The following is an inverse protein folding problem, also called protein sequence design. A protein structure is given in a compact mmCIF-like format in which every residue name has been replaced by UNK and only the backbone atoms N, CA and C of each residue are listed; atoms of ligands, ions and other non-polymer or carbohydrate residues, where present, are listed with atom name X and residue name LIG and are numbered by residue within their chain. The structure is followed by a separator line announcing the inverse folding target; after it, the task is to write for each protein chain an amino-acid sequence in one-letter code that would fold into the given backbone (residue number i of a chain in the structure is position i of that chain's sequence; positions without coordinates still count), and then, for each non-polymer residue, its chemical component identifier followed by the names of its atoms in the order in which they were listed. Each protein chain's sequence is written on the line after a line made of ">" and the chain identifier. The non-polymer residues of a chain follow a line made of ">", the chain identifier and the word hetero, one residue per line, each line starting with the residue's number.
data_IF_067303781643
#
_entry.id   IF_067303781643
#
_cell.length_a   1.000
_cell.length_b   1.000
_cell.length_c   1.000
_cell.angle_alpha   90.00
_cell.angle_beta   90.00
_cell.angle_gamma   90.00
#
_symmetry.space_group_name_H-M   'P 1'
#
loop_
_entity.id
_entity.type
_entity.pdbx_description
1 polymer ?
#
# COMPACT_ATOMS: atom_id res chain seq x y z
N UNK A 1 7.78 8.60 -5.59
CA UNK A 1 6.54 8.16 -4.34
C UNK A 1 7.58 7.84 -3.12
N UNK A 2 7.31 8.93 -2.24
CA UNK A 2 7.65 8.39 -1.15
C UNK A 2 6.98 7.01 -0.37
N UNK A 3 7.48 6.15 0.38
CA UNK A 3 6.85 5.16 1.18
C UNK A 3 7.36 4.77 2.07
N UNK A 4 6.76 4.10 3.53
CA UNK A 4 7.24 3.26 4.25
C UNK A 4 7.69 2.08 4.00
N UNK A 5 8.91 1.17 3.91
CA UNK A 5 9.04 -0.33 3.37
C UNK A 5 10.34 -0.63 4.41
N UNK A 6 10.12 -1.69 4.25
CA UNK A 6 10.90 -2.61 5.71
C UNK A 6 11.85 -3.39 4.66
N UNK A 7 13.00 -3.86 4.42
CA UNK A 7 13.93 -4.71 3.75
C UNK A 7 14.60 -6.01 4.93
N UNK A 8 13.80 -5.53 5.92
CA UNK A 8 14.35 -7.02 7.09
C UNK A 8 13.08 -6.98 8.47
N UNK A 9 12.94 -8.10 8.93
CA UNK A 9 11.94 -7.85 10.01
C UNK A 9 13.04 -7.99 11.31
N UNK A 10 11.92 -7.04 12.09
CA UNK A 10 12.59 -6.26 13.26
C UNK A 10 11.22 -5.17 14.32
N UNK A 11 12.21 -4.55 14.78
CA UNK A 11 11.54 -3.47 15.50
C UNK A 11 11.49 -2.28 15.03
N UNK A 12 11.02 -1.38 15.56
CA UNK A 12 10.91 0.20 14.61
C UNK A 12 11.91 0.69 14.02
N UNK A 13 13.05 0.16 14.39
CA UNK A 13 13.98 0.82 13.57
C UNK A 13 14.49 0.32 12.12
N UNK A 14 13.66 -0.80 12.07
CA UNK A 14 13.45 -1.35 10.04
C UNK A 14 12.60 -0.45 9.31
N UNK A 15 12.17 0.46 9.71
CA UNK A 15 11.02 1.05 9.30
C UNK A 15 12.04 2.19 8.51
N UNK A 16 11.50 2.31 6.94
CA UNK A 16 12.37 3.08 6.60
C UNK A 16 11.37 3.95 5.43
N UNK A 17 12.04 5.72 5.47
CA UNK A 17 10.81 6.07 4.61
C UNK A 17 11.49 6.56 3.33
N UNK A 18 11.27 5.99 2.47
CA UNK A 18 12.28 6.20 1.14
C UNK A 18 11.40 6.21 -0.22
N UNK A 19 12.01 6.70 -1.30
CA UNK A 19 12.27 6.58 -2.46
C UNK A 19 11.72 5.88 -3.00
N UNK A 20 10.16 5.25 -3.53
CA UNK A 20 9.89 3.90 -4.45
C UNK A 20 8.96 4.18 -5.65
N UNK A 21 9.35 3.86 -7.01
CA UNK A 21 8.42 4.16 -8.15
C UNK A 21 7.28 3.96 -8.20
N UNK A 22 6.92 4.76 -8.35
CA UNK A 22 4.43 4.61 -8.61
C UNK A 22 4.31 3.72 -9.20
N UNK A 23 4.04 2.97 -8.80
CA UNK A 23 3.17 1.46 -9.14
C UNK A 23 2.37 1.44 -10.56
N UNK A 24 2.19 0.78 -11.20
CA UNK A 24 1.17 0.97 -12.28
C UNK A 24 0.41 0.02 -11.93
N UNK A 25 -0.85 0.33 -12.46
CA UNK A 25 -2.28 -0.83 -11.82
C UNK A 25 -2.08 -2.33 -12.80
N UNK A 26 -2.15 -2.82 -12.70
CA UNK A 26 -2.03 -4.07 -13.50
C UNK A 26 -3.96 -4.58 -13.96
N UNK A 27 -3.97 -5.17 -14.63
CA UNK A 27 -5.48 -5.91 -14.91
C UNK A 27 -6.27 -6.69 -13.67
N UNK A 28 -7.61 -5.32 -13.55
CA UNK A 28 -8.51 -5.65 -12.54
C UNK A 28 -8.01 -4.31 -11.07
N UNK A 29 -6.52 -3.65 -11.81
CA UNK A 29 -6.28 -2.95 -10.34
C UNK A 29 -6.47 -1.33 -10.64
N UNK A 30 -6.40 -0.34 -9.54
CA UNK A 30 -6.80 0.48 -9.58
C UNK A 30 -5.43 1.37 -9.04
N UNK A 31 -5.09 2.56 -9.33
CA UNK A 31 -4.05 3.16 -8.74
C UNK A 31 -4.28 4.36 -8.03
N UNK A 32 -4.36 4.61 -6.33
CA UNK A 32 -5.22 5.26 -5.75
C UNK A 32 -3.89 6.53 -5.28
N UNK A 33 -4.10 7.74 -5.27
CA UNK A 33 -3.52 8.74 -4.79
C UNK A 33 -4.16 8.77 -3.21
N UNK A 34 -3.67 8.53 -2.41
CA UNK A 34 -4.04 8.55 -0.78
C UNK A 34 -3.87 9.80 -0.34
N UNK A 35 -4.99 10.35 0.18
CA UNK A 35 -5.41 11.33 1.43
C UNK A 35 -5.03 10.71 2.64
N UNK A 36 -5.29 9.33 3.02
CA UNK A 36 -5.02 8.76 4.12
C UNK A 36 -4.84 7.13 4.60
N UNK A 37 -3.98 7.01 5.06
CA UNK A 37 -3.54 5.36 5.62
C UNK A 37 -4.20 5.57 6.84
N UNK A 38 -4.31 3.74 7.40
CA UNK A 38 -4.85 3.75 8.75
C UNK A 38 -4.08 2.71 9.27
N UNK A 39 -3.82 2.82 10.42
CA UNK A 39 -2.31 2.43 11.17
C UNK A 39 -3.41 1.30 11.67
N UNK A 40 -2.46 -0.16 11.61
CA UNK A 40 -3.28 -1.51 12.48
C UNK A 40 -1.84 -2.61 13.36
N UNK A 41 -2.64 -3.22 13.98
CA UNK A 41 -1.78 -3.57 14.82
C UNK A 41 -1.20 -4.53 13.83
N UNK A 42 -2.08 -5.31 13.04
CA UNK A 42 -1.34 -6.21 11.82
C UNK A 42 -0.20 -5.36 11.20
N UNK A 43 0.48 -4.45 10.93
CA UNK A 43 1.44 -3.70 10.36
C UNK A 43 2.32 -4.16 11.87
N UNK A 44 2.44 -3.87 12.93
CA UNK A 44 3.47 -4.74 13.92
C UNK A 44 3.84 -6.05 13.40
N UNK A 45 2.93 -6.98 12.95
CA UNK A 45 3.18 -8.40 12.91
C UNK A 45 4.10 -8.25 11.82
N UNK A 46 3.23 -7.58 10.37
CA UNK A 46 4.34 -7.74 9.64
C UNK A 46 5.60 -7.38 9.65
N UNK A 47 5.92 -6.46 10.61
CA UNK A 47 7.11 -5.43 10.55
C UNK A 47 8.24 -6.70 11.54
N UNK A 48 7.70 -7.26 12.53
CA UNK A 48 8.24 -8.36 13.23
C UNK A 48 8.15 -9.53 12.65
N UNK A 49 7.95 -9.81 11.46
CA UNK A 49 8.17 -11.47 10.65
C UNK A 49 7.25 -12.09 11.76
N UNK A 50 5.86 -11.85 12.12
CA UNK A 50 4.85 -12.93 13.06
C UNK A 50 3.80 -12.68 11.54
N UNK A 51 3.92 -12.36 10.67
CA UNK A 51 2.86 -12.46 9.69
C UNK A 51 4.00 -11.75 8.41
N UNK A 52 4.89 -13.02 8.34
CA UNK A 52 6.14 -12.40 6.90
C UNK A 52 5.51 -12.26 5.54
N UNK A 53 5.69 -11.46 4.89
CA UNK A 53 5.43 -11.28 3.60
C UNK A 53 6.89 -10.77 2.80
N UNK A 54 7.27 -11.21 1.86
CA UNK A 54 7.84 -10.73 0.92
C UNK A 54 9.15 -9.49 0.81
N UNK A 55 9.96 -9.58 1.18
CA UNK A 55 10.91 -8.18 1.17
C UNK A 55 11.46 -8.02 0.02
N UNK A 56 11.87 -6.69 -0.41
CA UNK A 56 11.04 -5.47 0.61
C UNK A 56 9.44 -5.50 0.36
N UNK A 57 9.14 -4.92 1.57
CA UNK A 57 7.91 -4.55 1.49
C UNK A 57 7.44 -3.35 1.94
N UNK A 58 5.78 -2.86 1.35
CA UNK A 58 5.34 -1.76 1.49
C UNK A 58 4.63 -1.85 2.87
N UNK A 59 5.03 -0.72 3.91
CA UNK A 59 3.78 -0.85 5.19
C UNK A 59 2.12 -0.54 4.60
N UNK A 60 1.76 -1.17 5.51
CA UNK A 60 0.28 -0.72 5.55
C UNK A 60 -1.09 -2.08 4.69
N UNK A 61 -2.09 -1.54 4.62
CA UNK A 61 -2.98 -2.56 4.47
C UNK A 61 -4.66 -1.63 4.00
N UNK A 62 -4.49 -0.47 4.20
CA UNK A 62 -5.81 0.45 4.04
C UNK A 62 -5.44 1.80 4.27
N UNK A 63 -6.45 2.56 2.76
CA UNK A 63 -5.75 3.60 2.44
C UNK A 63 -7.58 4.55 2.23
N UNK A 64 -7.26 5.59 2.01
CA UNK A 64 -8.88 6.40 1.51
C UNK A 64 -7.91 7.76 0.29
N UNK A 65 -8.51 8.02 -0.69
CA UNK A 65 -8.63 8.73 -1.27
C UNK A 65 -9.03 8.83 -2.72
N UNK A 66 -8.54 9.15 -3.54
CA UNK A 66 -8.96 9.18 -5.19
C UNK A 66 -8.47 8.20 -6.05
N UNK A 67 -9.22 7.88 -7.05
CA UNK A 67 -8.00 7.14 -8.18
C UNK A 67 -7.62 7.72 -9.04
N UNK A 68 -6.06 7.57 -9.08
CA UNK A 68 -5.30 8.70 -10.42
C UNK A 68 -5.07 7.71 -11.41
N UNK A 69 -5.68 6.87 -11.54
CA UNK A 69 -5.31 5.63 -13.22
C UNK A 69 -6.26 4.07 -12.83
N UNK A 70 -6.80 3.77 -13.49
CA UNK A 70 -6.99 2.19 -13.49
C UNK A 70 -6.52 1.40 -15.01
N UNK A 71 -6.09 -0.01 -14.01
CA UNK A 71 -5.99 -0.71 -15.02
C UNK A 71 -6.75 -1.80 -16.52
N UNK A 72 -6.38 -2.54 -16.75
CA UNK A 72 -7.35 -3.27 -18.15
C UNK A 72 -8.13 -3.57 -16.85
N UNK A 73 -8.94 -3.72 -17.76
CA UNK A 73 -10.46 -4.45 -17.84
C UNK A 73 -11.41 -3.75 -16.28
N UNK A 74 -11.16 -2.77 -16.19
CA UNK A 74 -11.22 -2.24 -14.87
C UNK A 74 -12.48 -1.46 -15.38
N UNK A 75 -14.05 -1.13 -15.19
CA UNK A 75 -14.88 -0.74 -15.69
C UNK A 75 -15.96 -0.04 -14.59
N UNK A 76 -15.86 -0.60 -13.58
CA UNK A 76 -16.86 0.14 -12.60
C UNK A 76 -16.12 1.11 -11.44
N UNK A 77 -14.56 1.59 -11.85
CA UNK A 77 -14.20 2.81 -10.85
C UNK A 77 -13.46 3.72 -12.06
N UNK A 78 -13.32 4.54 -12.12
CA UNK A 78 -12.33 5.77 -12.91
C UNK A 78 -11.72 6.46 -12.52
N UNK A 79 -10.74 7.07 -13.06
CA UNK A 79 -10.26 8.41 -12.35
C UNK A 79 -10.82 9.80 -11.93
N UNK A 80 -10.66 9.75 -10.73
CA UNK A 80 -10.91 11.19 -10.38
C UNK A 80 -12.07 10.78 -8.98
N UNK A 81 -12.53 9.67 -8.99
CA UNK A 81 -13.75 8.97 -7.67
C UNK A 81 -13.09 8.58 -7.00
N UNK A 82 -13.83 9.15 -5.45
CA UNK A 82 -13.08 8.81 -4.25
C UNK A 82 -13.34 7.25 -3.60
N UNK A 83 -12.39 6.82 -3.50
CA UNK A 83 -12.57 5.63 -2.68
C UNK A 83 -11.66 5.43 -1.13
N UNK A 84 -11.91 4.19 -0.84
CA UNK A 84 -11.32 3.83 0.51
C UNK A 84 -11.76 2.13 0.51
N UNK A 85 -10.73 1.24 1.07
CA UNK A 85 -10.04 0.38 1.02
C UNK A 85 -9.44 -0.16 2.38
N UNK A 86 -9.56 -1.31 2.69
CA UNK A 86 -8.94 -2.10 3.53
C UNK A 86 -7.74 -3.78 3.41
N UNK A 87 -7.41 -4.44 3.77
CA UNK A 87 -6.99 -5.72 3.41
C UNK A 87 -6.30 -5.87 2.52
N UNK A 88 -5.82 -4.93 1.90
CA UNK A 88 -4.95 -4.91 0.93
C UNK A 88 -3.71 -4.73 1.03
N UNK A 89 -2.41 -5.67 1.06
CA UNK A 89 -0.96 -5.33 1.22
C UNK A 89 -0.23 -4.15 0.57
N UNK A 90 0.41 -3.98 1.45
CA UNK A 90 1.19 -2.65 0.40
C UNK A 90 0.41 -1.70 0.27
N UNK A 91 -0.90 -1.37 1.03
CA UNK A 91 -1.69 -0.03 0.42
C UNK A 91 -1.51 1.13 0.52
#
# INVERSE_FOLDING_TARGET
>A
MKAVRIHQFGGPEVLQYEEVPIPVPGSGEVLVKLAAAGLNYSDVHQRTGRHPNKLPYTMGREGSGTVAAVGPQVTSLKAGEPVAYTGVPGA
#
